data_IF_959124846004
#
_entry.id   IF_959124846004
#
_cell.length_a   1.000
_cell.length_b   1.000
_cell.length_c   1.000
_cell.angle_alpha   90.00
_cell.angle_beta   90.00
_cell.angle_gamma   90.00
#
_symmetry.space_group_name_H-M   'P 1'
#
loop_
_entity.id
_entity.type
_entity.pdbx_description
1 polymer ?
#
# COMPACT_ATOMS: atom_id res chain seq x y z
N UNK A 1 0.94 -22.50 -21.77
CA UNK A 1 -0.40 -21.76 -20.77
C UNK A 1 0.86 -21.13 -19.54
N UNK A 2 1.03 -19.49 -20.33
CA UNK A 2 2.50 -19.01 -19.86
C UNK A 2 1.74 -18.64 -18.56
N UNK A 3 2.71 -19.00 -17.43
CA UNK A 3 2.08 -18.45 -16.14
C UNK A 3 2.13 -16.64 -16.07
N UNK A 4 1.51 -16.32 -16.29
CA UNK A 4 0.79 -14.23 -15.93
C UNK A 4 2.04 -14.66 -14.27
N UNK A 5 2.98 -14.01 -14.12
CA UNK A 5 3.63 -13.96 -12.69
C UNK A 5 2.61 -12.53 -12.74
N UNK A 6 2.12 -12.49 -11.16
CA UNK A 6 1.78 -11.66 -10.46
C UNK A 6 2.80 -10.94 -9.92
N UNK A 7 2.87 -9.40 -10.15
CA UNK A 7 3.72 -8.46 -9.53
C UNK A 7 2.74 -8.10 -8.74
N UNK A 8 3.76 -6.90 -7.81
CA UNK A 8 3.08 -5.97 -6.77
C UNK A 8 4.17 -4.69 -7.10
N UNK A 9 2.94 -3.92 -6.32
CA UNK A 9 3.58 -2.35 -6.73
C UNK A 9 4.60 -2.27 -5.58
N UNK A 10 5.71 -1.60 -6.18
CA UNK A 10 7.15 -1.69 -5.07
C UNK A 10 6.98 -0.15 -4.30
N UNK A 11 6.39 0.65 -4.66
CA UNK A 11 6.76 2.50 -4.29
C UNK A 11 5.13 2.68 -3.40
N UNK A 12 5.66 3.45 -2.06
CA UNK A 12 4.80 3.90 -1.65
C UNK A 12 3.19 4.30 -2.03
N UNK A 13 3.14 5.51 -3.34
CA UNK A 13 2.38 5.60 -3.75
C UNK A 13 2.61 5.89 -5.62
N UNK A 14 1.73 5.21 -6.43
CA UNK A 14 2.10 4.93 -7.74
C UNK A 14 1.10 5.78 -8.47
N UNK A 15 1.45 6.55 -9.65
CA UNK A 15 0.32 7.19 -10.43
C UNK A 15 -0.45 6.03 -11.44
N UNK A 16 -1.52 5.25 -11.47
CA UNK A 16 -1.52 4.65 -13.07
C UNK A 16 -2.32 5.72 -13.81
N UNK A 17 -1.72 5.40 -15.22
CA UNK A 17 -1.82 6.10 -16.49
C UNK A 17 -2.73 5.59 -17.63
N UNK A 18 -3.44 6.33 -17.95
CA UNK A 18 -4.73 5.97 -18.81
C UNK A 18 -3.83 5.05 -20.34
N UNK A 19 -2.28 5.98 -20.54
CA UNK A 19 -1.47 5.57 -22.12
C UNK A 19 0.08 5.92 -21.24
N UNK A 20 0.76 4.78 -22.13
CA UNK A 20 2.13 5.00 -21.09
C UNK A 20 2.93 6.24 -21.78
N UNK A 21 2.70 7.27 -20.88
CA UNK A 21 2.85 8.58 -20.57
C UNK A 21 2.38 9.67 -19.97
N UNK A 22 3.45 10.12 -19.02
CA UNK A 22 3.92 10.62 -17.36
C UNK A 22 2.84 11.65 -17.69
N UNK A 23 2.30 12.50 -18.85
CA UNK A 23 1.13 13.54 -18.91
C UNK A 23 -0.27 12.64 -19.25
N UNK A 24 -0.08 11.72 -19.87
CA UNK A 24 -1.08 11.00 -19.67
C UNK A 24 -2.56 11.15 -18.44
N UNK A 25 -3.79 11.29 -18.69
CA UNK A 25 -4.19 11.38 -17.53
C UNK A 25 -4.50 10.45 -16.52
N UNK A 26 -3.96 10.44 -15.25
CA UNK A 26 -4.28 10.21 -14.06
C UNK A 26 -5.40 9.24 -13.92
N UNK A 27 -5.58 8.20 -13.53
CA UNK A 27 -7.20 7.01 -14.04
C UNK A 27 -7.31 6.47 -12.23
N UNK A 28 -5.90 6.34 -11.78
CA UNK A 28 -6.16 5.94 -10.28
C UNK A 28 -5.02 6.59 -9.47
N UNK A 29 -4.56 5.72 -8.33
CA UNK A 29 -3.17 5.58 -7.39
C UNK A 29 -2.95 4.31 -7.33
N UNK A 30 -2.25 3.78 -6.91
CA UNK A 30 -1.36 2.11 -6.50
C UNK A 30 -0.94 2.35 -4.92
N UNK A 31 -1.29 1.85 -3.70
CA UNK A 31 -0.46 1.75 -3.15
C UNK A 31 0.81 0.53 -2.97
N UNK A 32 1.85 0.64 -2.40
CA UNK A 32 2.37 -0.85 -2.17
C UNK A 32 2.21 -1.35 -1.82
N UNK A 33 2.36 -2.78 -1.95
CA UNK A 33 2.08 -4.55 -1.96
C UNK A 33 0.84 -4.40 -2.42
N UNK A 34 0.32 -3.26 -3.34
CA UNK A 34 -0.79 -3.67 -4.28
C UNK A 34 -0.62 -4.57 -5.31
N UNK A 35 -1.32 -6.15 -5.68
CA UNK A 35 -1.30 -7.15 -6.62
C UNK A 35 -1.39 -6.48 -7.69
N UNK A 36 -0.18 -6.05 -8.93
CA UNK A 36 -0.46 -6.10 -10.01
C UNK A 36 -0.29 -7.25 -10.97
N UNK A 37 -1.50 -7.40 -11.82
CA UNK A 37 -1.31 -8.08 -12.95
C UNK A 37 -0.40 -7.27 -14.45
N UNK A 38 0.45 -7.87 -14.52
CA UNK A 38 1.43 -7.06 -16.06
C UNK A 38 0.49 -7.83 -17.30
N UNK A 39 -0.04 -7.34 -17.97
CA UNK A 39 -0.68 -7.38 -19.35
C UNK A 39 -0.21 -7.50 -20.63
N UNK A 40 0.25 -6.15 -20.89
CA UNK A 40 1.64 -5.54 -22.13
C UNK A 40 2.71 -4.30 -21.17
N UNK A 41 3.70 -4.56 -22.04
CA UNK A 41 4.67 -3.51 -22.09
C UNK A 41 4.91 -2.67 -22.95
N UNK A 42 5.46 -1.68 -23.14
CA UNK A 42 6.08 -0.69 -24.10
C UNK A 42 7.04 0.16 -23.29
N UNK A 43 8.40 -0.19 -24.10
CA UNK A 43 9.60 1.21 -23.39
C UNK A 43 9.48 0.85 -21.49
N UNK A 44 9.79 1.65 -20.93
CA UNK A 44 9.68 2.13 -19.68
C UNK A 44 8.55 1.74 -19.23
N UNK A 45 7.57 1.18 -19.74
CA UNK A 45 5.97 1.27 -19.15
C UNK A 45 5.21 0.04 -19.25
N UNK A 46 4.37 -0.98 -18.39
CA UNK A 46 3.92 -1.91 -17.87
C UNK A 46 2.41 -1.35 -17.82
N UNK A 47 1.71 -1.66 -18.45
CA UNK A 47 -0.22 -2.34 -18.28
C UNK A 47 -0.26 -3.13 -17.65
N UNK A 48 -1.11 -2.79 -16.50
CA UNK A 48 -1.27 -3.34 -15.40
C UNK A 48 -3.05 -3.42 -15.36
N UNK A 49 -2.90 -4.53 -14.59
CA UNK A 49 -4.78 -4.88 -14.43
C UNK A 49 -4.30 -5.13 -12.58
N UNK A 50 -5.04 -4.12 -12.41
CA UNK A 50 -5.31 -3.94 -10.05
C UNK A 50 -6.80 -4.60 -9.93
N UNK A 51 -7.25 -4.35 -8.96
CA UNK A 51 -8.39 -5.04 -8.08
C UNK A 51 -9.32 -4.76 -8.89
N UNK A 52 -9.50 -3.11 -9.23
CA UNK A 52 -10.52 -2.42 -9.51
C UNK A 52 -10.31 -1.71 -10.83
N UNK A 53 -8.92 -1.57 -11.11
CA UNK A 53 -8.70 -0.11 -11.79
C UNK A 53 -7.79 -1.20 -13.40
N UNK A 54 -7.62 -0.40 -14.30
CA UNK A 54 -6.25 -0.87 -15.32
C UNK A 54 -5.46 -0.03 -15.79
N UNK A 55 -4.57 -0.11 -16.03
CA UNK A 55 -3.34 1.57 -16.53
C UNK A 55 -2.23 1.22 -16.67
N UNK A 56 -0.98 1.75 -17.27
CA UNK A 56 0.28 1.91 -17.17
C UNK A 56 0.44 2.34 -16.08
N UNK A 57 1.99 1.87 -15.66
CA UNK A 57 2.98 2.09 -14.47
C UNK A 57 4.14 1.61 -15.07
N UNK A 58 5.54 2.49 -14.58
CA UNK A 58 6.44 2.80 -14.79
C UNK A 58 6.85 1.22 -14.76
N UNK A 59 7.98 0.73 -15.09
CA UNK A 59 8.60 -0.93 -15.24
C UNK A 59 9.38 -0.68 -13.44
N UNK A 60 9.91 0.65 -13.13
CA UNK A 60 10.69 0.38 -11.92
C UNK A 60 9.62 0.59 -11.21
N UNK A 61 8.18 0.36 -10.46
CA UNK A 61 7.63 0.45 -9.95
C UNK A 61 6.62 -0.59 -9.50
N UNK A 62 7.39 -1.73 -10.02
CA UNK A 62 7.14 -3.31 -10.11
C UNK A 62 8.00 -4.32 -9.53
N UNK A 63 7.86 -5.10 -8.71
CA UNK A 63 8.59 -6.14 -7.62
C UNK A 63 8.19 -7.67 -7.83
N UNK A 64 8.36 -8.50 -7.82
CA UNK A 64 8.09 -9.90 -7.32
C UNK A 64 7.20 -9.24 -5.76
N UNK A 65 6.21 -10.65 -5.69
CA UNK A 65 5.65 -10.67 -4.38
C UNK A 65 5.84 -10.54 -3.13
N UNK A 66 5.71 -9.99 -2.05
CA UNK A 66 6.78 -10.31 -1.04
C UNK A 66 6.54 -11.84 -0.59
N UNK A 67 7.94 -12.34 -0.47
CA UNK A 67 7.67 -13.85 -0.45
C UNK A 67 7.64 -13.71 1.14
N UNK A 68 6.43 -15.14 1.46
CA UNK A 68 6.13 -15.17 3.31
C UNK A 68 7.41 -16.25 3.58
N UNK A 69 8.20 -16.34 2.77
CA UNK A 69 9.43 -17.68 3.22
C UNK A 69 9.98 -16.91 3.81
N UNK A 70 10.75 -17.21 5.15
CA UNK A 70 11.55 -17.07 6.41
C UNK A 70 12.46 -16.24 5.46
N UNK A 71 12.07 -14.85 5.96
CA UNK A 71 13.35 -13.63 5.52
C UNK A 71 14.33 -13.45 6.83
N UNK A 72 15.25 -13.63 6.98
CA UNK A 72 16.41 -13.79 7.52
C UNK A 72 17.27 -12.00 7.52
N UNK A 73 16.53 -11.36 8.55
CA UNK A 73 17.03 -9.87 8.48
C UNK A 73 18.35 -10.02 9.18
N UNK A 74 19.21 -10.54 9.70
CA UNK A 74 19.98 -10.88 9.64
C UNK A 74 20.59 -12.10 9.94
N UNK A 75 21.88 -12.51 10.28
CA UNK A 75 22.29 -14.05 10.43
C UNK A 75 22.13 -14.74 11.75
N UNK A 76 20.81 -14.02 12.87
CA UNK A 76 20.32 -14.59 13.62
C UNK A 76 18.83 -14.90 13.77
N UNK A 77 18.18 -14.02 13.34
CA UNK A 77 16.55 -13.55 13.19
C UNK A 77 16.08 -13.86 12.20
N UNK A 78 15.47 -15.08 11.73
CA UNK A 78 14.38 -15.30 10.66
C UNK A 78 13.35 -15.49 11.00
N UNK A 79 11.92 -14.61 10.11
CA UNK A 79 10.87 -14.70 10.76
C UNK A 79 9.97 -15.29 9.75
N UNK A 80 8.79 -15.71 9.85
CA UNK A 80 7.79 -16.10 9.26
C UNK A 80 6.74 -15.31 9.25
N UNK A 81 6.60 -14.52 8.33
CA UNK A 81 5.37 -13.72 8.33
C UNK A 81 4.11 -14.30 8.94
N UNK A 82 3.64 -13.80 9.80
CA UNK A 82 2.47 -14.17 10.54
C UNK A 82 1.52 -13.96 10.10
N UNK A 83 0.29 -14.92 9.93
CA UNK A 83 -0.90 -14.35 8.90
C UNK A 83 -1.29 -12.89 9.60
N UNK A 84 -0.31 -12.24 9.91
CA UNK A 84 -0.80 -10.99 10.30
C UNK A 84 0.18 -9.90 9.03
N UNK A 85 -1.20 -8.41 9.24
CA UNK A 85 -0.85 -7.76 8.47
C UNK A 85 -0.69 -6.46 9.09
N UNK A 86 0.26 -5.41 9.09
CA UNK A 86 0.15 -4.09 9.28
C UNK A 86 -0.50 -2.79 8.06
N UNK A 87 -1.68 -2.83 8.59
CA UNK A 87 -2.41 -2.00 7.77
C UNK A 87 -2.50 -0.41 8.49
N UNK A 88 -2.03 0.75 7.22
CA UNK A 88 -1.69 2.41 8.04
C UNK A 88 -3.31 2.36 8.21
N UNK A 89 -3.53 3.19 9.12
CA UNK A 89 -4.78 3.87 9.47
C UNK A 89 -4.92 5.41 9.93
N UNK A 90 -3.81 5.88 9.64
CA UNK A 90 -4.35 7.78 9.58
C UNK A 90 -3.85 7.81 8.24
N UNK A 91 -4.12 8.97 7.78
CA UNK A 91 -3.79 9.50 6.03
C UNK A 91 -2.48 9.37 5.37
N UNK A 92 -1.29 9.39 6.00
CA UNK A 92 0.17 9.31 5.73
C UNK A 92 0.75 8.86 7.04
N UNK A 93 1.91 8.23 6.72
CA UNK A 93 2.68 7.62 8.17
C UNK A 93 4.16 7.54 7.15
N UNK A 94 5.37 7.80 8.58
CA UNK A 94 6.46 8.01 8.33
C UNK A 94 7.22 6.22 8.18
N UNK A 95 7.33 5.88 7.41
CA UNK A 95 8.08 4.92 7.16
C UNK A 95 9.71 4.64 7.45
N UNK A 96 10.00 4.05 9.21
CA UNK A 96 11.76 4.36 9.61
C UNK A 96 12.66 3.74 9.18
N UNK A 97 13.90 3.91 9.08
CA UNK A 97 14.77 2.65 8.62
C UNK A 97 14.97 1.65 9.84
N UNK A 98 14.42 1.98 11.17
CA UNK A 98 15.67 1.31 12.00
C UNK A 98 13.86 1.29 13.26
N UNK A 99 14.29 0.47 14.48
CA UNK A 99 12.95 0.69 15.36
C UNK A 99 13.25 1.62 16.23
N UNK A 100 14.99 2.20 16.85
CA UNK A 100 14.73 3.29 17.69
C UNK A 100 15.20 4.44 16.94
N UNK A 101 15.77 4.82 15.87
CA UNK A 101 16.24 6.36 14.86
C UNK A 101 15.09 6.66 14.46
N UNK A 102 14.91 7.79 14.35
CA UNK A 102 14.17 8.64 13.42
C UNK A 102 14.15 9.08 12.00
N UNK A 103 15.73 8.17 11.68
CA UNK A 103 15.71 8.19 9.71
C UNK A 103 14.26 8.09 9.06
N UNK A 104 13.76 8.55 8.00
CA UNK A 104 12.32 8.23 7.63
C UNK A 104 13.03 7.80 5.65
N UNK A 105 12.72 6.50 5.38
CA UNK A 105 12.76 5.83 4.60
C UNK A 105 12.09 6.41 2.72
N UNK A 106 10.76 6.55 3.71
CA UNK A 106 9.65 6.98 2.55
C UNK A 106 8.02 7.59 3.54
N UNK A 107 7.16 7.79 3.24
CA UNK A 107 5.75 7.89 3.73
C UNK A 107 5.06 6.86 2.97
N UNK A 108 4.02 6.17 3.62
CA UNK A 108 2.80 5.26 3.38
C UNK A 108 1.73 6.07 3.40
N UNK A 109 0.70 5.33 3.12
CA UNK A 109 -0.50 5.87 2.88
C UNK A 109 -1.37 5.63 3.45
N UNK A 110 -2.75 6.30 3.78
CA UNK A 110 -3.54 5.28 4.38
C UNK A 110 -4.24 3.71 3.92
N UNK A 111 -4.45 2.54 4.14
CA UNK A 111 -5.12 1.57 4.03
C UNK A 111 -3.46 0.94 2.98
N UNK A 112 -2.15 1.64 3.20
CA UNK A 112 -1.47 0.24 2.52
C UNK A 112 -1.19 -0.55 3.60
N UNK A 113 -1.36 -2.28 3.05
CA UNK A 113 -1.19 -2.90 3.94
C UNK A 113 0.14 -4.02 3.57
N UNK A 114 0.67 -4.12 4.64
CA UNK A 114 2.40 -5.18 4.39
C UNK A 114 2.02 -6.08 5.38
N UNK A 115 3.25 -7.29 5.32
CA UNK A 115 2.95 -8.13 5.89
C UNK A 115 3.81 -7.96 7.49
N UNK A 116 3.20 -8.30 8.61
CA UNK A 116 3.59 -8.11 9.85
C UNK A 116 5.28 -9.05 10.15
N UNK A 117 5.97 -8.15 10.03
CA UNK A 117 7.32 -9.40 10.91
C UNK A 117 7.87 -9.28 12.48
N UNK A 118 7.93 -8.18 12.84
CA UNK A 118 7.97 -8.39 14.31
C UNK A 118 7.28 -7.49 14.64
N UNK A 119 6.65 -7.76 15.86
CA UNK A 119 5.70 -6.74 17.22
C UNK A 119 6.13 -6.74 18.14
N UNK A 120 7.40 -7.33 18.83
CA UNK A 120 8.07 -7.32 20.08
C UNK A 120 8.16 -5.78 20.59
N UNK A 121 8.62 -4.78 19.81
CA UNK A 121 8.60 -3.67 20.26
C UNK A 121 7.61 -2.25 20.49
N UNK A 122 7.89 -2.20 21.52
CA UNK A 122 6.71 -1.40 22.55
C UNK A 122 6.54 0.07 21.72
N UNK A 123 7.30 0.90 20.77
CA UNK A 123 6.50 1.74 19.79
C UNK A 123 6.65 1.83 18.20
N UNK A 124 7.38 0.39 17.81
CA UNK A 124 7.28 0.32 16.42
C UNK A 124 7.04 -0.68 15.72
N UNK A 125 6.45 -1.50 15.02
CA UNK A 125 6.09 -2.56 14.09
C UNK A 125 6.85 -2.87 12.86
N UNK A 126 7.50 -4.11 12.78
CA UNK A 126 8.42 -4.15 11.35
C UNK A 126 7.90 -4.99 10.90
N UNK A 127 7.65 -4.34 9.37
CA UNK A 127 6.57 -4.32 8.23
C UNK A 127 7.74 -5.08 6.97
N UNK A 128 7.04 -6.23 6.34
CA UNK A 128 8.33 -6.29 4.78
C UNK A 128 7.58 -5.35 4.33
N UNK A 129 9.16 -5.40 3.53
CA UNK A 129 8.69 -4.13 1.71
C UNK A 129 8.89 -5.17 0.85
N UNK A 130 8.88 -4.39 -0.32
CA UNK A 130 9.22 -4.85 -1.65
C UNK A 130 10.58 -5.20 -1.76
N UNK A 131 11.57 -6.08 -2.57
CA UNK A 131 12.53 -6.61 -2.65
C UNK A 131 13.55 -6.68 -1.50
N UNK A 132 12.55 -7.60 -0.78
CA UNK A 132 13.28 -8.23 0.51
C UNK A 132 13.59 -6.94 1.74
N UNK A 133 12.95 -5.90 1.47
CA UNK A 133 13.69 -4.89 2.37
C UNK A 133 12.49 -4.91 3.80
N UNK A 134 13.04 -4.29 4.78
CA UNK A 134 12.33 -3.98 5.86
C UNK A 134 12.36 -3.07 6.46
N UNK A 135 11.08 -2.02 6.77
CA UNK A 135 10.69 -0.83 7.41
C UNK A 135 10.10 -0.75 8.93
N UNK A 136 9.73 0.20 9.67
CA UNK A 136 9.42 -0.20 10.62
C UNK A 136 8.23 1.27 10.54
N UNK A 137 6.96 1.24 11.14
CA UNK A 137 5.73 1.63 11.27
C UNK A 137 5.94 2.19 12.75
N UNK A 138 5.34 3.15 13.27
CA UNK A 138 4.84 3.15 14.50
C UNK A 138 3.85 2.72 14.71
N UNK A 139 3.30 2.32 16.08
CA UNK A 139 2.29 1.84 16.61
C UNK A 139 1.23 2.60 16.26
N UNK A 140 0.81 3.49 17.12
CA UNK A 140 -0.23 4.83 17.28
C UNK A 140 -1.03 4.73 15.50
N UNK A 141 0.16 4.66 14.30
CA UNK A 141 -0.40 4.83 12.67
C UNK A 141 -0.61 4.09 12.01
N UNK A 142 -0.90 2.83 12.58
CA UNK A 142 -1.08 1.34 11.97
C UNK A 142 -1.48 0.40 12.97
N UNK A 143 -2.81 -0.02 12.23
CA UNK A 143 -3.30 -1.89 12.78
C UNK A 143 -3.06 -2.47 12.27
N UNK A 144 -2.66 -3.42 13.42
CA UNK A 144 -1.85 -5.24 13.37
C UNK A 144 -3.43 -5.61 13.10
N UNK A 145 -3.47 -6.13 12.36
CA UNK A 145 -4.88 -6.99 11.90
C UNK A 145 -4.30 -8.71 10.50
N UNK A 146 -5.58 -9.51 11.33
CA UNK A 146 -4.93 -11.33 10.52
C UNK A 146 -5.55 -10.84 9.21
N UNK A 147 -4.98 -11.12 7.76
CA UNK A 147 -4.51 -11.28 6.55
C UNK A 147 -5.92 -11.01 5.87
N UNK A 148 -7.04 -12.25 6.73
CA UNK A 148 -8.18 -12.53 5.45
C UNK A 148 -8.82 -11.42 6.14
N UNK A 149 -8.80 -10.81 7.33
CA UNK A 149 -9.86 -9.31 7.95
C UNK A 149 -8.88 -7.82 7.90
N UNK A 150 -8.20 -7.94 7.31
CA UNK A 150 -7.34 -6.82 6.83
C UNK A 150 -8.40 -5.63 6.85
N UNK A 151 -9.59 -5.60 6.44
CA UNK A 151 -10.89 -4.85 6.32
C UNK A 151 -11.66 -5.10 7.11
N UNK A 152 -12.03 -5.38 8.00
CA UNK A 152 -13.39 -5.88 8.34
C UNK A 152 -14.73 -5.13 8.40
N UNK A 153 -15.67 -5.48 8.14
CA UNK A 153 -16.70 -4.72 8.36
C UNK A 153 -16.83 -3.91 9.89
N UNK A 154 -17.05 -2.64 10.02
CA UNK A 154 -17.26 -1.67 11.06
C UNK A 154 -18.29 -1.28 10.59
N UNK A 155 -18.47 -0.34 11.88
CA UNK A 155 -19.67 0.68 12.13
C UNK A 155 -18.97 1.84 10.85
N UNK A 156 -20.45 3.10 10.16
CA UNK A 156 -20.72 3.74 9.31
C UNK A 156 -19.88 4.94 10.03
N UNK A 157 -19.84 4.76 11.12
CA UNK A 157 -19.09 6.38 12.27
C UNK A 157 -17.53 6.20 11.58
N UNK A 158 -16.93 4.80 11.82
CA UNK A 158 -15.60 4.52 11.00
C UNK A 158 -15.39 5.77 9.56
N UNK A 159 -15.90 5.22 8.60
CA UNK A 159 -16.14 5.74 7.25
C UNK A 159 -16.35 7.31 7.45
N UNK A 160 -17.05 7.71 8.23
CA UNK A 160 -17.13 9.46 8.63
C UNK A 160 -16.45 9.93 9.00
N UNK A 161 -15.36 9.19 10.05
CA UNK A 161 -14.02 9.71 10.87
C UNK A 161 -12.76 9.83 9.71
N UNK A 162 -12.82 8.60 9.05
CA UNK A 162 -11.93 8.54 7.61
C UNK A 162 -12.05 9.99 6.70
N UNK A 163 -13.09 9.89 6.73
CA UNK A 163 -13.84 11.35 5.57
C UNK A 163 -13.61 12.73 6.11
N UNK A 164 -13.80 12.92 7.72
CA UNK A 164 -13.12 14.44 8.01
C UNK A 164 -11.71 14.44 8.10
N UNK A 165 -10.67 13.26 8.39
CA UNK A 165 -9.54 13.38 8.36
C UNK A 165 -8.78 13.52 7.08
N UNK A 166 -9.47 13.82 5.64
CA UNK A 166 -9.35 14.41 4.73
C UNK A 166 -9.18 15.88 4.72
N UNK A 167 -10.51 16.58 5.82
CA UNK A 167 -10.45 18.07 5.23
C UNK A 167 -9.15 18.80 5.39
N UNK A 168 -9.25 19.52 3.85
CA UNK A 168 -8.52 20.64 3.65
C UNK A 168 -7.43 20.21 2.77
N UNK A 169 -7.09 18.40 2.36
CA UNK A 169 -6.76 17.45 1.22
C UNK A 169 -7.25 18.18 -0.09
N UNK A 170 -6.02 18.74 -0.90
CA UNK A 170 -6.09 19.29 -2.63
C UNK A 170 -7.02 18.18 -3.21
N UNK A 171 -8.28 18.61 -4.26
CA UNK A 171 -8.66 17.58 -4.92
C UNK A 171 -7.65 17.49 -6.11
N UNK A 172 -7.72 16.57 -6.37
CA UNK A 172 -6.45 15.79 -7.34
C UNK A 172 -7.34 14.72 -8.35
N UNK A 173 -7.29 14.80 -9.60
CA UNK A 173 -8.23 14.15 -10.95
C UNK A 173 -7.54 12.47 -10.61
N UNK A 174 -8.47 11.43 -10.53
CA UNK A 174 -7.82 10.09 -9.97
C UNK A 174 -6.50 10.07 -8.64
N UNK A 175 -7.03 11.18 -7.76
CA UNK A 175 -5.78 10.69 -6.52
C UNK A 175 -7.07 10.13 -5.82
N UNK A 176 -6.13 9.02 -5.04
CA UNK A 176 -6.62 8.26 -4.12
C UNK A 176 -5.98 8.30 -2.56
N UNK A 177 -5.45 9.44 -2.41
CA UNK A 177 -4.40 9.62 -1.10
C UNK A 177 -4.49 10.87 -0.79
N UNK A 178 -3.75 11.03 0.92
CA UNK A 178 -3.16 12.41 1.42
C UNK A 178 -2.67 13.68 0.62
N UNK A 179 -2.19 13.03 -0.96
CA UNK A 179 -1.13 13.97 -1.61
C UNK A 179 -2.41 14.24 -2.50
N UNK A 180 -3.34 13.91 -2.86
CA UNK A 180 -4.80 14.88 -3.36
C UNK A 180 -5.62 13.43 -3.56
N UNK A 181 -6.78 13.93 -3.58
CA UNK A 181 -8.26 12.92 -3.58
C UNK A 181 -9.24 13.02 -4.24
N UNK A 182 -9.26 12.84 -5.47
CA UNK A 182 -10.95 12.95 -6.58
C UNK A 182 -11.88 12.21 -5.51
N UNK A 183 -13.16 13.01 -6.12
CA UNK A 183 -14.55 12.36 -5.49
C UNK A 183 -14.62 10.99 -4.95
N UNK A 184 -14.55 9.79 -6.03
CA UNK A 184 -14.59 8.56 -5.95
C UNK A 184 -13.55 7.95 -4.85
N UNK A 185 -11.97 8.38 -4.69
CA UNK A 185 -11.23 7.57 -4.68
C UNK A 185 -11.46 8.09 -2.99
N UNK A 186 -11.70 9.19 -2.74
CA UNK A 186 -12.48 9.58 -1.42
C UNK A 186 -13.32 8.58 -0.86
N UNK A 187 -14.36 8.73 -1.76
CA UNK A 187 -15.54 7.48 -1.17
C UNK A 187 -15.16 6.36 -1.11
N UNK A 188 -13.94 5.41 -2.00
CA UNK A 188 -13.56 4.48 -1.81
C UNK A 188 -12.97 4.26 -0.78
N UNK A 189 -11.90 4.72 -0.46
CA UNK A 189 -10.80 4.92 0.50
C UNK A 189 -11.67 4.86 1.86
N UNK A 190 -12.60 5.65 1.86
CA UNK A 190 -13.32 5.75 3.77
C UNK A 190 -13.90 4.57 3.49
N UNK A 191 -14.68 4.12 3.02
CA UNK A 191 -15.46 3.06 2.68
C UNK A 191 -14.70 1.39 2.74
N UNK A 192 -13.31 1.65 1.89
CA UNK A 192 -12.39 0.31 2.39
C UNK A 192 -12.05 0.48 3.75
N UNK A 193 -11.61 1.30 4.65
CA UNK A 193 -11.07 0.94 5.84
C UNK A 193 -12.65 0.73 6.80
N UNK A 194 -14.00 0.83 6.39
CA UNK A 194 -14.86 0.15 7.00
C UNK A 194 -15.41 -1.06 6.44
N UNK A 195 -14.46 -2.11 5.46
CA UNK A 195 -14.77 -3.05 5.31
C UNK A 195 -15.42 -3.16 3.87
N UNK A 196 -16.00 -2.01 2.83
CA UNK A 196 -16.58 -2.02 1.72
C UNK A 196 -15.74 -1.57 0.29
N UNK A 197 -15.60 -2.89 0.03
CA UNK A 197 -14.53 -2.55 -1.40
C UNK A 197 -16.14 -2.16 -2.16
N UNK A 198 -15.63 -0.59 -2.94
CA UNK A 198 -16.34 0.07 -4.06
C UNK A 198 -15.83 0.08 -5.24
N UNK A 199 -16.32 -0.18 -6.15
CA UNK A 199 -15.73 -0.20 -7.83
C UNK A 199 -15.57 1.59 -8.05
#
# INVERSE_FOLDING_TARGET
MTMTTNLIISAPLTDVRREPDANSELVTQALMNVPATPTETRDSWTHVHLSDYEGWVRNEVLADPIEKGFTCFDDQTCATPLGLVVVVSVTHAPLYASREGDEILDTLYLSTMLPLLDSSHPLRLQVALPDERVGWLARTDADVRKQELAYPHEPVRVATDYARSFLGVPYLWGGTSYRGIDCSGFVQLCYRMDGYMLP
#
